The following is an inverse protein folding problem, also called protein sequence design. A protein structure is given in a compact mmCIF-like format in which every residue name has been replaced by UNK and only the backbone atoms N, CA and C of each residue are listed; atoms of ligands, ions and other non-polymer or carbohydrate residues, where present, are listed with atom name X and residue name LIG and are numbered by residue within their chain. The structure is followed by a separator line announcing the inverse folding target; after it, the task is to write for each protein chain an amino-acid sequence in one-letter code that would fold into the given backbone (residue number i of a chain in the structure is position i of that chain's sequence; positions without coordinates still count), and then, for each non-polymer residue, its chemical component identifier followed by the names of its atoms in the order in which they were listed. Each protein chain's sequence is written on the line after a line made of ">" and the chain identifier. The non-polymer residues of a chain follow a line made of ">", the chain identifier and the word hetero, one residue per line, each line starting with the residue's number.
data_IF_599785683280
#
_entry.id   IF_599785683280
#
_cell.length_a   1.000
_cell.length_b   1.000
_cell.length_c   1.000
_cell.angle_alpha   90.00
_cell.angle_beta   90.00
_cell.angle_gamma   90.00
#
_symmetry.space_group_name_H-M   'P 1'
#
loop_
_entity.id
_entity.type
_entity.pdbx_description
1 polymer ?
#
# COMPACT_ATOMS: atom_id res chain seq x y z
N UNK A 1 7.12 -13.65 -34.48
CA UNK A 1 6.78 -12.69 -32.99
C UNK A 1 7.91 -12.90 -32.21
N UNK A 2 9.07 -13.25 -32.46
CA UNK A 2 10.39 -13.89 -31.33
C UNK A 2 11.26 -12.65 -30.76
N UNK A 3 11.13 -11.64 -31.09
CA UNK A 3 12.18 -10.33 -30.66
C UNK A 3 11.57 -8.90 -29.48
N UNK A 4 10.42 -9.24 -28.84
CA UNK A 4 9.99 -8.18 -28.37
C UNK A 4 10.75 -7.94 -26.98
N UNK A 5 11.22 -8.97 -26.36
CA UNK A 5 11.78 -8.78 -24.80
C UNK A 5 12.89 -8.36 -25.23
N UNK A 6 14.11 -8.69 -26.14
CA UNK A 6 15.38 -8.19 -25.95
C UNK A 6 15.20 -6.24 -26.41
N UNK A 7 14.42 -6.24 -27.48
CA UNK A 7 13.62 -5.13 -27.39
C UNK A 7 13.76 -4.15 -26.63
N UNK A 8 12.74 -4.88 -26.03
CA UNK A 8 11.96 -4.02 -24.29
C UNK A 8 13.46 -3.47 -23.56
N UNK A 9 13.95 -5.03 -23.37
CA UNK A 9 15.29 -4.30 -22.35
C UNK A 9 16.20 -3.65 -22.70
N UNK A 10 16.84 -3.50 -24.13
CA UNK A 10 17.56 -2.64 -24.79
C UNK A 10 16.86 -1.08 -24.28
N UNK A 11 15.36 -0.70 -24.77
CA UNK A 11 15.00 0.41 -24.71
C UNK A 11 14.70 1.02 -23.25
N UNK A 12 14.61 -0.35 -22.46
CA UNK A 12 14.55 -0.01 -20.91
C UNK A 12 15.78 0.67 -20.22
N UNK A 13 16.96 -0.33 -20.65
CA UNK A 13 18.56 0.36 -20.30
C UNK A 13 18.59 2.15 -21.20
N UNK A 14 18.63 2.45 -22.20
CA UNK A 14 18.71 3.44 -22.75
C UNK A 14 17.82 4.23 -22.54
N UNK A 15 16.77 4.18 -21.62
CA UNK A 15 15.93 4.89 -20.88
C UNK A 15 16.26 4.67 -19.18
N UNK A 16 17.09 4.51 -18.85
CA UNK A 16 17.00 3.94 -17.43
C UNK A 16 18.79 5.31 -17.07
N UNK A 17 19.02 5.23 -18.08
CA UNK A 17 20.10 6.68 -18.32
C UNK A 17 19.31 8.17 -18.35
N UNK A 18 18.44 8.30 -18.80
CA UNK A 18 17.87 9.13 -19.02
C UNK A 18 17.00 9.25 -17.13
N UNK A 19 16.24 8.48 -16.57
CA UNK A 19 15.74 8.08 -15.74
C UNK A 19 16.27 8.57 -14.18
N UNK A 20 17.70 8.65 -13.96
CA UNK A 20 18.68 8.84 -13.34
C UNK A 20 18.40 9.72 -12.93
N UNK A 21 17.65 10.77 -13.58
CA UNK A 21 17.45 12.11 -13.03
C UNK A 21 15.97 12.64 -12.55
N UNK A 22 15.13 11.72 -12.74
CA UNK A 22 13.76 11.81 -12.61
C UNK A 22 12.72 10.93 -11.99
N UNK A 23 13.93 10.04 -11.19
CA UNK A 23 13.22 8.73 -10.21
C UNK A 23 12.49 9.00 -9.09
N UNK A 24 12.23 10.59 -8.87
CA UNK A 24 11.33 10.86 -8.16
C UNK A 24 10.02 11.15 -8.66
N UNK A 25 9.73 11.23 -9.38
CA UNK A 25 8.60 11.19 -10.49
C UNK A 25 8.34 10.56 -11.56
N UNK A 26 8.80 9.57 -11.69
CA UNK A 26 8.52 8.50 -12.68
C UNK A 26 7.62 7.23 -11.98
N UNK A 27 6.67 6.71 -12.48
CA UNK A 27 6.06 5.82 -11.84
C UNK A 27 6.07 4.88 -13.31
N UNK A 28 5.86 3.65 -12.72
CA UNK A 28 6.01 2.60 -13.50
C UNK A 28 4.90 2.61 -15.02
N UNK A 29 4.18 3.19 -14.68
CA UNK A 29 3.36 3.64 -15.96
C UNK A 29 3.67 4.61 -16.80
N UNK A 30 4.68 5.44 -16.26
CA UNK A 30 4.78 6.46 -17.47
C UNK A 30 6.30 5.88 -18.30
N UNK A 31 6.86 5.13 -17.63
CA UNK A 31 7.60 4.34 -18.15
C UNK A 31 7.69 3.06 -18.94
N UNK A 32 5.86 2.44 -18.98
CA UNK A 32 5.50 2.03 -20.02
C UNK A 32 5.19 2.60 -21.01
N UNK A 33 4.36 3.94 -21.34
CA UNK A 33 3.76 4.73 -22.31
C UNK A 33 5.35 4.89 -23.00
N UNK A 34 6.44 5.60 -22.39
CA UNK A 34 7.75 6.07 -22.59
C UNK A 34 8.16 4.58 -23.88
N UNK A 35 8.34 3.52 -23.06
CA UNK A 35 7.92 2.39 -24.27
C UNK A 35 7.41 1.67 -25.16
N UNK A 36 5.96 2.15 -24.99
CA UNK A 36 5.49 1.96 -26.56
C UNK A 36 5.64 3.62 -27.46
N UNK A 37 5.82 4.17 -26.70
CA UNK A 37 6.26 5.39 -27.93
C UNK A 37 7.78 5.13 -28.39
N UNK A 38 8.55 4.44 -28.30
CA UNK A 38 9.85 4.20 -28.44
C UNK A 38 10.08 2.69 -29.36
N UNK A 39 9.10 1.94 -29.12
CA UNK A 39 8.92 0.68 -30.07
C UNK A 39 7.61 0.99 -30.94
N UNK A 40 7.08 2.37 -30.95
CA UNK A 40 6.19 2.23 -31.88
C UNK A 40 4.56 1.51 -31.74
N UNK A 41 4.66 0.57 -30.29
CA UNK A 41 3.70 0.03 -29.91
C UNK A 41 2.36 0.75 -29.88
N UNK A 42 0.98 0.53 -29.99
CA UNK A 42 -0.10 1.39 -29.67
C UNK A 42 -0.30 1.20 -27.88
N UNK A 43 -1.04 2.47 -27.61
CA UNK A 43 -0.99 3.06 -26.08
C UNK A 43 -1.42 1.59 -25.51
N UNK A 44 -0.98 1.19 -24.20
CA UNK A 44 -1.81 0.22 -23.82
C UNK A 44 -1.08 -1.68 -23.90
N UNK A 45 -0.26 -1.40 -25.35
CA UNK A 45 0.36 -3.15 -25.54
C UNK A 45 1.02 -3.53 -24.79
N UNK A 46 1.50 -2.55 -23.99
CA UNK A 46 3.00 -3.04 -23.01
C UNK A 46 1.78 -3.23 -21.32
N UNK A 47 0.92 -3.27 -21.51
CA UNK A 47 -0.46 -3.08 -19.79
C UNK A 47 0.01 -4.83 -19.95
N UNK A 48 -0.29 -5.34 -20.51
CA UNK A 48 -0.36 -6.54 -20.38
C UNK A 48 1.06 -7.85 -19.88
N UNK A 49 2.32 -6.70 -20.66
CA UNK A 49 3.60 -7.47 -19.76
C UNK A 49 4.16 -6.30 -18.63
N UNK A 50 3.31 -5.52 -18.07
CA UNK A 50 3.54 -4.65 -16.84
C UNK A 50 4.17 -5.40 -15.65
N UNK A 51 4.06 -6.63 -15.49
CA UNK A 51 4.85 -7.49 -14.52
C UNK A 51 6.14 -7.49 -15.33
N UNK A 52 6.23 -7.82 -16.14
CA UNK A 52 8.08 -8.02 -17.09
C UNK A 52 8.79 -6.23 -17.06
N UNK A 53 7.69 -5.45 -17.22
CA UNK A 53 8.81 -4.45 -16.94
C UNK A 53 8.62 -3.85 -15.49
N UNK A 54 8.18 -3.90 -14.47
CA UNK A 54 8.23 -3.60 -12.84
C UNK A 54 9.49 -4.61 -12.83
N UNK A 55 9.61 -5.69 -13.02
CA UNK A 55 10.44 -6.34 -12.92
C UNK A 55 12.27 -6.30 -13.17
N UNK A 56 12.07 -5.81 -14.53
CA UNK A 56 12.82 -5.22 -15.50
C UNK A 56 13.68 -3.95 -15.00
N UNK A 57 12.49 -2.84 -14.31
CA UNK A 57 13.14 -1.67 -14.06
C UNK A 57 13.68 -1.73 -12.42
N UNK A 58 13.20 -2.94 -11.52
CA UNK A 58 13.55 -3.13 -10.65
C UNK A 58 14.92 -3.68 -10.86
N UNK A 59 15.69 -5.11 -11.71
CA UNK A 59 16.40 -5.35 -11.87
C UNK A 59 17.41 -4.95 -13.02
N UNK A 60 17.28 -3.83 -13.78
CA UNK A 60 18.28 -3.19 -14.22
C UNK A 60 19.30 -2.11 -13.43
N UNK A 61 18.61 -2.04 -12.11
CA UNK A 61 19.57 -2.02 -10.88
C UNK A 61 20.55 -2.74 -10.62
N UNK A 62 20.59 -4.24 -10.80
CA UNK A 62 21.69 -5.48 -10.40
C UNK A 62 22.39 -6.11 -11.66
N UNK A 63 22.39 -5.26 -12.87
CA UNK A 63 23.56 -5.94 -13.93
C UNK A 63 24.63 -5.31 -13.53
N UNK A 64 25.13 -6.32 -12.64
CA UNK A 64 26.44 -6.78 -12.49
C UNK A 64 26.68 -8.10 -11.46
N UNK A 65 27.45 -9.01 -11.73
CA UNK A 65 27.32 -10.55 -11.92
C UNK A 65 26.53 -11.15 -10.46
N UNK A 66 26.72 -12.37 -10.21
CA UNK A 66 26.70 -13.45 -9.17
C UNK A 66 25.20 -13.67 -8.39
N UNK A 67 24.73 -15.06 -8.44
CA UNK A 67 24.71 -16.29 -7.57
C UNK A 67 23.33 -15.71 -6.09
N UNK A 68 22.39 -16.55 -6.76
CA UNK A 68 21.61 -17.41 -5.69
C UNK A 68 21.65 -17.14 -4.30
N UNK A 69 20.45 -16.37 -3.97
CA UNK A 69 19.12 -16.62 -2.59
C UNK A 69 18.25 -16.06 -2.55
N UNK A 70 17.36 -16.03 -2.34
CA UNK A 70 16.77 -16.26 -1.34
C UNK A 70 15.80 -14.65 -1.09
N UNK A 71 14.59 -14.15 -1.01
CA UNK A 71 13.95 -12.65 -0.43
C UNK A 71 12.65 -12.28 -0.99
N UNK A 72 11.30 -13.27 -0.19
CA UNK A 72 10.35 -13.03 -0.47
C UNK A 72 9.52 -12.04 -0.72
N UNK A 73 9.05 -11.59 -1.65
CA UNK A 73 8.74 -9.83 -0.80
C UNK A 73 6.63 -9.97 -1.41
N UNK A 74 6.37 -9.97 -0.49
CA UNK A 74 4.50 -10.15 -0.80
C UNK A 74 3.89 -8.39 -1.28
N UNK A 75 3.26 -8.24 -2.37
CA UNK A 75 2.33 -7.16 -2.77
C UNK A 75 1.23 -7.02 -1.64
N UNK A 76 1.33 -5.52 -1.57
CA UNK A 76 0.27 -4.84 -1.09
C UNK A 76 -0.19 -3.97 -1.46
N UNK A 77 -1.59 -3.87 -2.06
CA UNK A 77 -1.84 -2.82 -2.85
C UNK A 77 -1.93 -1.25 -1.86
N UNK A 78 -1.44 -0.20 -2.89
CA UNK A 78 -1.88 1.40 -3.18
C UNK A 78 -3.20 2.01 -3.10
N UNK A 79 -3.62 3.06 -2.28
CA UNK A 79 -4.75 3.46 -2.98
C UNK A 79 -5.98 4.20 -1.16
N UNK A 80 -5.27 5.05 -0.75
CA UNK A 80 -5.95 6.17 -0.05
C UNK A 80 -5.08 7.23 0.26
N UNK A 81 -4.68 8.28 -0.20
CA UNK A 81 -4.30 9.41 -0.43
C UNK A 81 -4.75 10.03 1.08
N UNK A 82 -3.99 10.85 2.08
CA UNK A 82 -4.08 11.96 2.28
C UNK A 82 -3.01 12.68 3.69
N UNK A 83 -2.41 13.21 3.58
CA UNK A 83 -2.01 14.36 4.75
C UNK A 83 -0.66 14.28 4.53
N UNK A 84 0.19 15.21 4.10
CA UNK A 84 1.66 15.51 4.24
C UNK A 84 1.96 14.87 5.89
N UNK A 85 2.94 13.99 5.60
CA UNK A 85 3.87 13.78 7.52
C UNK A 85 4.74 14.34 7.57
N UNK A 86 4.54 15.14 8.70
CA UNK A 86 6.32 15.14 9.37
C UNK A 86 6.96 14.40 10.02
N UNK A 87 7.86 14.74 9.65
CA UNK A 87 9.22 13.41 9.81
C UNK A 87 9.02 12.30 10.90
N UNK A 88 8.52 11.33 10.52
CA UNK A 88 8.31 9.79 11.26
C UNK A 88 9.22 9.99 12.06
N UNK A 89 8.65 10.13 13.92
CA UNK A 89 9.44 9.98 14.81
C UNK A 89 9.90 8.85 14.76
N UNK A 90 11.68 8.45 14.92
CA UNK A 90 12.18 7.03 14.80
C UNK A 90 11.69 6.50 15.88
N UNK A 91 11.33 5.26 16.29
CA UNK A 91 10.75 4.44 17.40
C UNK A 91 12.09 3.32 17.13
N UNK A 92 11.96 2.69 18.69
CA UNK A 92 12.89 1.16 18.99
C UNK A 92 12.31 0.14 17.66
N UNK A 93 13.59 -0.58 17.51
CA UNK A 93 13.18 -2.01 16.47
C UNK A 93 12.15 -2.64 16.94
N UNK A 94 11.98 -2.33 18.44
CA UNK A 94 11.04 -3.58 18.83
C UNK A 94 9.34 -3.14 18.86
N UNK A 95 9.62 -1.66 18.95
CA UNK A 95 8.06 -0.84 18.48
C UNK A 95 7.90 -0.93 17.04
N UNK A 96 8.80 -0.53 15.85
CA UNK A 96 8.36 -1.18 14.71
C UNK A 96 8.15 -2.56 14.46
N UNK A 97 8.77 -3.52 14.60
CA UNK A 97 8.00 -4.73 14.90
C UNK A 97 6.65 -4.69 15.25
N UNK A 98 6.33 -4.60 16.50
CA UNK A 98 4.72 -4.91 16.82
C UNK A 98 3.93 -3.58 15.90
N UNK A 99 4.56 -2.82 15.26
CA UNK A 99 3.57 -1.80 14.88
C UNK A 99 3.26 -2.21 13.27
N UNK A 100 4.20 -3.08 13.11
CA UNK A 100 4.15 -3.46 11.55
C UNK A 100 2.77 -5.02 11.88
N UNK A 101 2.71 -5.75 12.69
CA UNK A 101 1.96 -6.90 13.37
C UNK A 101 0.66 -6.24 12.95
N UNK A 102 0.19 -4.84 13.97
CA UNK A 102 -1.10 -3.96 14.49
C UNK A 102 -1.32 -3.99 12.80
N UNK A 103 -0.58 -3.42 11.91
CA UNK A 103 -0.78 -3.06 10.51
C UNK A 103 -1.16 -4.75 9.56
N UNK A 104 -0.30 -5.32 9.47
CA UNK A 104 -0.63 -6.55 8.96
C UNK A 104 -1.44 -7.45 9.16
N UNK A 105 -2.29 -7.27 10.75
CA UNK A 105 -3.63 -7.63 11.11
C UNK A 105 -4.99 -6.88 10.69
N UNK A 106 -4.48 -5.60 10.78
CA UNK A 106 -5.79 -4.26 10.22
C UNK A 106 -6.10 -4.01 11.71
N UNK A 107 -5.15 -4.06 12.47
CA UNK A 107 -5.90 -3.13 13.91
C UNK A 107 -5.59 -2.14 13.64
N UNK A 108 -6.44 -0.90 14.00
CA UNK A 108 -6.43 0.52 14.12
C UNK A 108 -5.71 0.70 15.35
N UNK A 109 -4.71 1.06 15.12
CA UNK A 109 -3.92 1.93 16.09
C UNK A 109 -4.29 3.49 16.50
N UNK A 110 -5.28 3.78 17.75
CA UNK A 110 -5.27 4.90 18.10
C UNK A 110 -4.32 5.91 18.56
N UNK A 111 -3.93 7.38 18.30
CA UNK A 111 -3.17 8.03 18.25
C UNK A 111 -2.69 8.06 19.97
N UNK A 112 -3.57 7.79 20.84
CA UNK A 112 -3.53 7.99 22.13
C UNK A 112 -1.80 6.91 22.32
N UNK A 113 -1.97 6.13 21.94
CA UNK A 113 -0.93 5.01 22.07
C UNK A 113 0.70 5.50 21.49
N UNK A 114 0.37 6.84 20.98
CA UNK A 114 1.98 7.60 20.37
C UNK A 114 2.07 8.72 21.04
N UNK A 115 1.00 8.81 22.18
CA UNK A 115 0.97 10.21 23.16
C UNK A 115 2.34 9.75 24.44
N UNK A 116 2.39 8.29 24.04
CA UNK A 116 3.89 8.26 25.53
C UNK A 116 5.02 9.24 25.17
N UNK A 117 5.46 8.97 26.43
CA UNK A 117 7.01 10.30 26.44
C UNK A 117 8.24 9.33 25.61
N UNK A 118 8.21 7.82 26.27
CA UNK A 118 8.89 7.04 26.28
C UNK A 118 8.86 6.01 25.30
N UNK A 119 9.70 5.23 24.60
CA UNK A 119 9.91 4.01 23.55
C UNK A 119 8.75 2.84 24.53
N UNK A 120 9.54 3.01 26.18
CA UNK A 120 8.75 1.58 26.45
C UNK A 120 7.04 1.95 26.92
N UNK A 121 6.62 2.90 26.72
CA UNK A 121 5.55 3.51 26.96
C UNK A 121 4.58 2.64 25.72
N UNK A 122 5.50 3.22 24.64
CA UNK A 122 4.49 3.15 23.08
C UNK A 122 4.51 1.89 23.04
N UNK A 123 5.71 0.70 23.24
CA UNK A 123 5.63 -0.72 23.03
C UNK A 123 4.80 -1.49 23.99
N UNK A 124 4.46 -0.84 24.78
CA UNK A 124 3.80 -1.39 26.12
C UNK A 124 2.26 -1.66 25.68
N UNK A 125 1.76 -0.29 24.97
CA UNK A 125 0.38 0.57 24.21
C UNK A 125 0.28 -0.59 23.20
N UNK A 126 1.18 -0.84 22.21
CA UNK A 126 1.14 -1.71 20.82
C UNK A 126 0.95 -3.11 21.34
N UNK A 127 1.66 -3.66 22.70
CA UNK A 127 1.44 -5.18 22.93
C UNK A 127 0.41 -5.18 23.72
N UNK A 128 -0.53 -4.22 24.36
CA UNK A 128 -1.67 -4.58 25.32
C UNK A 128 -2.42 -4.41 23.90
N UNK A 129 -2.77 -3.49 22.53
CA UNK A 129 -3.53 -3.69 21.91
C UNK A 129 -3.51 -4.91 21.06
N UNK A 130 -2.34 -5.58 20.83
CA UNK A 130 -2.30 -6.71 20.41
C UNK A 130 -2.50 -7.77 21.21
N UNK A 131 -2.08 -7.88 22.24
CA UNK A 131 -2.44 -8.90 23.77
C UNK A 131 -4.43 -8.84 23.63
N UNK A 132 -5.19 -7.88 23.28
CA UNK A 132 -6.63 -8.01 23.00
C UNK A 132 -6.79 -8.96 21.98
N UNK A 133 -6.37 -9.13 20.58
CA UNK A 133 -6.73 -10.11 19.67
C UNK A 133 -5.79 -11.26 19.78
N UNK A 134 -4.92 -11.51 21.03
CA UNK A 134 -4.33 -12.67 21.11
C UNK A 134 -2.94 -12.78 20.39
N UNK A 135 -2.61 -11.57 19.85
CA UNK A 135 -0.99 -11.23 19.03
C UNK A 135 -0.20 -10.69 19.83
N UNK A 136 0.96 -11.20 19.35
CA UNK A 136 2.12 -10.60 20.54
C UNK A 136 3.12 -10.72 19.57
N UNK A 137 4.67 -10.15 19.96
CA UNK A 137 5.43 -10.01 19.33
C UNK A 137 6.48 -11.48 18.07
N UNK A 138 5.65 -12.42 18.61
CA UNK A 138 6.46 -14.08 17.75
C UNK A 138 5.39 -14.44 17.30
N UNK A 139 4.07 -13.80 16.97
CA UNK A 139 3.04 -14.30 16.35
C UNK A 139 3.19 -14.57 15.03
N UNK A 140 2.76 -16.14 14.74
CA UNK A 140 2.75 -16.52 13.56
C UNK A 140 2.16 -16.23 12.31
N UNK A 141 2.18 -15.51 11.23
CA UNK A 141 1.81 -15.18 10.25
C UNK A 141 0.21 -15.73 10.20
N UNK A 142 0.04 -16.88 10.65
CA UNK A 142 -1.14 -18.00 10.44
C UNK A 142 -2.20 -17.19 11.26
N UNK A 143 -1.79 -16.78 12.53
CA UNK A 143 -2.10 -16.21 13.42
C UNK A 143 -2.98 -14.64 13.16
N UNK A 144 -1.73 -14.23 12.47
CA UNK A 144 -2.08 -12.55 12.01
C UNK A 144 -3.15 -12.67 10.99
N UNK A 145 -3.27 -13.69 9.95
CA UNK A 145 -4.33 -14.01 9.42
C UNK A 145 -5.73 -14.14 9.37
N UNK A 146 -5.75 -15.10 10.31
CA UNK A 146 -6.92 -15.04 11.07
C UNK A 146 -7.09 -14.13 11.89
N UNK A 147 -6.70 -13.16 12.79
CA UNK A 147 -7.15 -12.49 13.20
C UNK A 147 -7.30 -11.19 12.47
N UNK A 148 -7.25 -10.97 11.03
CA UNK A 148 -7.63 -10.09 9.91
C UNK A 148 -8.75 -10.56 9.60
N UNK A 149 -9.13 -11.59 8.94
CA UNK A 149 -10.22 -12.83 8.48
C UNK A 149 -11.01 -12.25 9.44
N UNK A 150 -10.89 -12.66 10.72
CA UNK A 150 -11.97 -12.34 11.80
C UNK A 150 -12.71 -10.66 12.11
N UNK A 151 -11.17 -9.97 12.35
CA UNK A 151 -11.69 -8.79 12.58
C UNK A 151 -12.11 -8.09 10.98
N UNK A 152 -12.02 -8.22 9.85
CA UNK A 152 -12.97 -7.84 8.38
C UNK A 152 -14.40 -8.43 8.46
N UNK A 153 -14.31 -9.72 8.91
CA UNK A 153 -16.08 -10.50 9.19
C UNK A 153 -16.74 -9.21 10.17
N UNK A 154 -15.95 -9.02 10.89
CA UNK A 154 -16.61 -8.27 11.89
C UNK A 154 -17.26 -7.09 11.56
N UNK A 155 -16.43 -6.17 10.73
CA UNK A 155 -16.93 -5.15 10.26
C UNK A 155 -17.62 -5.62 8.95
N UNK A 156 -17.53 -6.40 8.50
CA UNK A 156 -18.65 -6.47 7.33
C UNK A 156 -19.77 -6.89 7.91
N UNK A 157 -20.16 -7.42 9.16
CA UNK A 157 -21.10 -8.14 9.83
C UNK A 157 -21.86 -6.38 10.26
N UNK A 158 -21.12 -5.43 10.65
CA UNK A 158 -21.30 -4.19 11.30
C UNK A 158 -21.86 -3.38 10.14
N UNK A 159 -21.14 -3.54 9.06
CA UNK A 159 -21.39 -3.19 7.75
C UNK A 159 -22.96 -3.09 7.19
N UNK A 160 -23.92 -4.26 7.92
CA UNK A 160 -25.16 -4.42 7.36
C UNK A 160 -26.04 -3.76 7.85
N UNK A 161 -25.57 -2.19 8.72
CA UNK A 161 -26.50 -1.65 9.94
C UNK A 161 -27.17 -0.41 8.64
N UNK A 162 -28.70 -0.63 9.34
CA UNK A 162 -29.88 -0.57 8.32
C UNK A 162 -30.17 1.12 7.86
N UNK A 163 -28.85 2.04 7.87
CA UNK A 163 -28.82 2.96 7.82
C UNK A 163 -29.05 3.26 5.79
N UNK A 164 -29.44 2.58 4.79
CA UNK A 164 -29.62 2.54 3.48
C UNK A 164 -30.88 2.34 3.72
N UNK A 165 -31.71 1.91 4.51
CA UNK A 165 -33.03 1.47 3.61
C UNK A 165 -33.67 2.89 3.54
N UNK A 166 -33.83 3.13 2.28
CA UNK A 166 -34.55 4.22 1.71
C UNK A 166 -36.20 4.04 2.05
N UNK A 167 -36.69 4.31 3.06
CA UNK A 167 -38.00 3.95 3.61
C UNK A 167 -38.40 4.92 2.81
N UNK A 168 -38.97 4.52 1.42
CA UNK A 168 -39.71 5.29 -0.11
C UNK A 168 -41.40 5.50 1.19
N UNK A 169 -41.34 6.43 1.92
CA UNK A 169 -42.47 7.02 2.30
C UNK A 169 -42.07 8.29 3.33
N UNK A 170 -42.43 9.46 3.14
CA UNK A 170 -42.21 10.95 3.58
C UNK A 170 -40.28 11.47 3.70
N UNK A 171 -40.32 12.08 2.62
CA UNK A 171 -39.81 13.17 2.89
C UNK A 171 -40.39 14.73 4.24
N UNK A 172 -39.92 14.83 4.59
CA UNK A 172 -40.23 16.51 5.66
C UNK A 172 -39.20 17.13 4.97
N UNK A 173 -39.91 17.99 4.46
CA UNK A 173 -39.25 19.15 3.59
C UNK A 173 -38.53 20.30 4.17
N UNK A 174 -36.78 20.10 4.03
CA UNK A 174 -36.53 21.51 4.53
C UNK A 174 -36.61 22.67 3.97
N UNK A 175 -37.54 23.30 4.03
CA UNK A 175 -37.67 24.77 3.51
C UNK A 175 -36.34 25.92 3.84
N UNK A 176 -36.14 25.92 2.56
CA UNK A 176 -35.11 27.36 2.41
C UNK A 176 -36.19 28.66 2.81
N UNK A 177 -35.88 28.87 4.79
CA UNK A 177 -36.28 30.21 4.67
C UNK A 177 -35.32 31.43 3.87
N UNK A 178 -36.56 32.07 3.54
CA UNK A 178 -36.59 33.30 2.46
C UNK A 178 -35.69 34.27 3.46
N UNK A 179 -34.58 34.79 2.53
CA UNK A 179 -33.54 35.99 3.08
C UNK A 179 -34.22 37.45 2.42
N UNK A 180 -35.09 38.01 3.72
CA UNK A 180 -35.36 39.05 2.93
C UNK A 180 -34.08 40.30 2.61
N UNK A 181 -34.44 41.11 2.20
CA UNK A 181 -33.78 42.45 1.77
C UNK A 181 -33.47 43.73 2.36
#
# INVERSE_FOLDING_TARGET
>A
MAQLLPQLRDALQKRQTEFRGQLETITGKTVRRQLEADLGLEKKSLDAMKEQIDVLINEGAQAEEVKSKAGSRPKAPAGRAKGKKAPAKKYSGKVEKLRNICRLASVKIPPGVYKAKSDAGVEEALQALLSKHGLNASSSEAKISQVKKKLEKERELDGMDMGNIISTSSRPRRATAAVNY
#
